data_IF_887267978369
#
_entry.id   IF_887267978369
#
_cell.length_a   1.000
_cell.length_b   1.000
_cell.length_c   1.000
_cell.angle_alpha   90.00
_cell.angle_beta   90.00
_cell.angle_gamma   90.00
#
_symmetry.space_group_name_H-M   'P 1'
#
loop_
_entity.id
_entity.type
_entity.pdbx_description
1 polymer ?
#
# COMPACT_ATOMS: atom_id res chain seq x y z
N UNK A 1 -12.90 -19.14 8.07
CA UNK A 1 -13.81 -17.86 8.00
C UNK A 1 -14.93 -17.50 6.98
N UNK A 2 -16.17 -17.21 7.37
CA UNK A 2 -17.22 -16.69 6.17
C UNK A 2 -16.56 -15.83 5.46
N UNK A 3 -16.72 -15.95 4.01
CA UNK A 3 -16.35 -14.73 2.84
C UNK A 3 -16.54 -13.38 3.11
N UNK A 4 -18.08 -13.27 3.55
CA UNK A 4 -18.36 -11.90 4.06
C UNK A 4 -17.24 -11.32 5.39
N UNK A 5 -17.20 -11.99 6.16
CA UNK A 5 -16.45 -11.48 7.45
C UNK A 5 -14.80 -11.67 7.27
N UNK A 6 -14.56 -11.69 6.33
CA UNK A 6 -12.99 -11.96 5.43
C UNK A 6 -13.15 -10.18 5.04
N UNK A 7 -14.55 -10.11 3.95
CA UNK A 7 -14.58 -9.04 3.36
C UNK A 7 -14.01 -7.85 4.05
N UNK A 8 -15.47 -7.84 5.25
CA UNK A 8 -15.38 -6.55 6.14
C UNK A 8 -14.14 -6.44 6.95
N UNK A 9 -13.32 -7.63 7.35
CA UNK A 9 -12.00 -7.27 7.78
C UNK A 9 -10.73 -6.66 6.90
N UNK A 10 -10.90 -6.79 5.61
CA UNK A 10 -9.96 -5.94 4.60
C UNK A 10 -10.58 -4.65 4.07
N UNK A 11 -11.72 -4.47 4.70
CA UNK A 11 -12.76 -2.99 4.35
C UNK A 11 -12.23 -2.46 5.29
N UNK A 12 -12.30 -3.09 6.67
CA UNK A 12 -12.01 -1.83 7.84
C UNK A 12 -10.45 -1.69 8.46
N UNK A 13 -9.81 -2.99 7.48
CA UNK A 13 -8.34 -2.92 8.13
C UNK A 13 -7.26 -2.43 6.91
N UNK A 14 -7.15 -3.53 6.01
CA UNK A 14 -6.61 -3.44 4.94
C UNK A 14 -7.11 -1.83 3.77
N UNK A 15 -8.37 -1.21 3.63
CA UNK A 15 -8.55 0.11 3.35
C UNK A 15 -8.17 0.87 3.63
N UNK A 16 -8.30 0.97 5.54
CA UNK A 16 -7.47 1.67 6.64
C UNK A 16 -6.45 1.74 6.15
N UNK A 17 -5.68 0.52 6.17
CA UNK A 17 -3.90 0.60 6.11
C UNK A 17 -3.33 1.33 4.85
N UNK A 18 -4.14 0.87 3.54
CA UNK A 18 -3.96 1.45 2.23
C UNK A 18 -4.06 3.21 2.20
N UNK A 19 -5.46 3.39 2.92
CA UNK A 19 -5.45 4.84 2.64
C UNK A 19 -5.36 5.55 3.60
N UNK A 20 -4.97 4.90 5.27
CA UNK A 20 -4.40 6.07 6.12
C UNK A 20 -3.17 5.28 7.35
N UNK A 21 -2.56 4.18 7.00
CA UNK A 21 -2.43 3.65 8.52
C UNK A 21 -1.00 3.16 8.59
N UNK A 22 0.03 3.33 7.70
CA UNK A 22 1.26 2.37 7.34
C UNK A 22 2.82 2.86 6.61
N UNK A 23 2.20 4.85 6.83
CA UNK A 23 3.04 5.08 5.85
C UNK A 23 3.86 5.77 6.56
N UNK A 24 4.10 6.25 8.43
CA UNK A 24 5.21 6.99 8.73
C UNK A 24 6.23 6.16 9.56
N UNK A 25 7.57 6.62 9.43
CA UNK A 25 9.02 5.86 9.52
C UNK A 25 8.63 5.76 11.44
N UNK A 26 7.36 6.38 12.37
CA UNK A 26 7.27 5.92 13.28
C UNK A 26 6.29 4.87 13.55
N UNK A 27 6.58 3.61 13.07
CA UNK A 27 5.89 2.08 13.27
C UNK A 27 5.79 1.74 14.68
N UNK A 28 6.54 2.38 15.77
CA UNK A 28 6.55 1.80 17.01
C UNK A 28 6.30 2.94 17.75
N UNK A 29 5.87 3.72 17.21
CA UNK A 29 4.87 4.95 18.35
C UNK A 29 3.73 6.04 17.49
N UNK A 30 2.47 5.38 18.45
CA UNK A 30 1.06 5.78 18.79
C UNK A 30 1.13 7.07 18.32
N UNK A 31 0.89 7.30 16.74
CA UNK A 31 0.03 8.15 15.81
C UNK A 31 -0.06 7.46 14.41
N UNK A 32 -1.31 6.89 14.30
CA UNK A 32 -1.65 6.64 12.97
C UNK A 32 -2.21 7.62 12.63
N UNK A 33 -1.48 8.51 12.02
CA UNK A 33 -2.04 9.91 10.58
C UNK A 33 -3.21 9.86 10.37
N UNK A 34 -4.87 9.06 11.22
CA UNK A 34 -5.90 8.77 10.50
C UNK A 34 -5.88 9.54 8.88
N UNK A 35 -6.42 8.85 7.69
CA UNK A 35 -6.27 9.19 6.30
C UNK A 35 -7.57 10.42 7.22
N UNK A 36 -7.16 11.87 5.75
CA UNK A 36 -8.35 12.53 5.25
C UNK A 36 -9.19 11.94 4.32
N UNK A 37 -10.59 11.46 4.32
CA UNK A 37 -11.36 11.69 3.14
C UNK A 37 -10.96 13.03 2.06
N UNK A 38 -11.53 12.43 0.73
CA UNK A 38 -11.54 13.37 -0.37
C UNK A 38 -13.09 13.19 -1.06
N UNK A 39 -13.40 14.19 -1.90
CA UNK A 39 -13.91 14.54 -2.73
C UNK A 39 -15.11 13.30 -2.41
N UNK A 40 -15.71 13.15 -0.98
CA UNK A 40 -17.32 12.66 -0.85
C UNK A 40 -18.27 12.75 -1.73
N UNK A 41 -18.71 13.89 -2.02
CA UNK A 41 -20.12 13.99 -2.80
C UNK A 41 -19.68 13.67 -4.37
N UNK A 42 -18.63 13.54 -5.09
CA UNK A 42 -18.29 13.28 -6.26
C UNK A 42 -18.19 11.70 -6.24
N UNK A 43 -17.63 11.26 -5.40
CA UNK A 43 -17.57 9.88 -5.19
C UNK A 43 -18.87 8.72 -5.30
N UNK A 44 -19.87 9.36 -4.15
CA UNK A 44 -21.03 9.35 -4.15
C UNK A 44 -21.56 9.15 -5.27
N UNK A 45 -21.56 10.09 -6.39
CA UNK A 45 -22.19 10.37 -7.63
C UNK A 45 -21.44 9.44 -8.54
N UNK A 46 -20.13 8.80 -8.46
CA UNK A 46 -19.85 7.81 -9.29
C UNK A 46 -20.53 6.84 -9.03
N UNK A 47 -20.60 6.37 -7.86
CA UNK A 47 -21.21 5.12 -6.91
C UNK A 47 -20.39 4.14 -7.14
N UNK A 48 -20.68 3.13 -6.44
CA UNK A 48 -19.77 1.90 -6.19
C UNK A 48 -19.24 1.91 -5.06
N UNK A 49 -18.02 0.93 -4.72
CA UNK A 49 -17.04 1.43 -3.52
C UNK A 49 -15.88 1.65 -3.96
N UNK A 50 -15.80 2.51 -3.79
CA UNK A 50 -15.06 3.92 -4.24
C UNK A 50 -14.53 4.85 -2.99
N UNK A 51 -13.42 5.24 -2.89
CA UNK A 51 -13.03 6.04 -1.54
C UNK A 51 -11.61 6.36 -2.46
N UNK A 52 -11.39 7.78 -1.79
CA UNK A 52 -10.06 8.50 -1.99
C UNK A 52 -9.66 9.22 -0.84
N UNK A 53 -8.26 9.33 -0.37
CA UNK A 53 -7.87 10.06 1.07
C UNK A 53 -6.58 10.30 0.94
N UNK A 54 -6.30 11.26 1.54
CA UNK A 54 -4.52 11.53 1.97
C UNK A 54 -4.42 11.50 3.37
N UNK A 55 -3.31 10.47 2.88
CA UNK A 55 -2.30 10.01 4.36
C UNK A 55 -1.01 11.27 4.66
N UNK A 56 -0.85 12.00 5.43
CA UNK A 56 0.64 12.44 5.87
C UNK A 56 1.31 11.59 6.51
N UNK A 57 2.42 11.56 5.34
CA UNK A 57 3.90 10.30 5.86
C UNK A 57 4.78 10.75 6.08
N UNK A 58 5.13 11.85 5.89
CA UNK A 58 6.45 13.03 6.80
C UNK A 58 6.28 14.29 5.86
N UNK A 59 7.18 14.96 6.49
CA UNK A 59 7.30 16.65 6.25
C UNK A 59 7.61 16.66 4.57
N UNK A 60 7.67 16.08 4.01
CA UNK A 60 7.97 16.55 2.41
C UNK A 60 7.06 15.47 1.72
N UNK A 61 5.71 14.35 2.07
CA UNK A 61 5.17 13.85 1.71
C UNK A 61 4.09 13.16 2.08
N UNK A 62 3.10 13.29 1.22
CA UNK A 62 1.62 13.22 1.57
C UNK A 62 1.13 12.26 0.54
N UNK A 63 0.34 10.88 0.84
CA UNK A 63 0.25 10.44 -0.06
C UNK A 63 -1.69 10.28 -0.61
N UNK A 64 -1.76 10.62 -1.72
CA UNK A 64 -3.04 10.47 -1.84
C UNK A 64 -3.86 8.95 -2.81
N UNK A 65 -4.33 8.18 -2.06
CA UNK A 65 -4.77 7.16 -2.55
C UNK A 65 -6.23 7.39 -3.18
N UNK A 66 -6.54 6.61 -4.65
CA UNK A 66 -7.42 6.35 -5.02
C UNK A 66 -8.01 5.11 -4.61
N UNK A 67 -9.13 3.99 -4.72
CA UNK A 67 -9.26 2.80 -3.73
C UNK A 67 -10.59 2.80 -4.68
N UNK A 68 -10.70 1.26 -5.39
CA UNK A 68 -12.25 0.92 -6.06
C UNK A 68 -12.13 -0.80 -5.55
N UNK A 69 -12.68 -1.32 -4.98
CA UNK A 69 -13.23 -2.25 -4.97
C UNK A 69 -14.51 -3.03 -6.21
N UNK A 70 -13.77 -4.14 -6.41
CA UNK A 70 -14.39 -5.14 -7.30
C UNK A 70 -15.37 -6.20 -6.68
N UNK A 71 -16.31 -6.69 -6.92
CA UNK A 71 -16.87 -8.16 -6.72
C UNK A 71 -17.17 -8.80 -7.91
N UNK A 72 -16.83 -10.09 -8.25
CA UNK A 72 -17.22 -10.51 -9.43
C UNK A 72 -16.85 -11.87 -9.01
N UNK A 73 -17.87 -12.79 -9.33
CA UNK A 73 -17.75 -14.61 -9.34
C UNK A 73 -17.17 -14.99 -7.58
N UNK A 74 -17.77 -14.31 -6.62
CA UNK A 74 -17.27 -14.40 -5.50
C UNK A 74 -15.68 -14.11 -5.27
N UNK A 75 -14.83 -13.47 -6.25
CA UNK A 75 -13.87 -12.88 -5.53
C UNK A 75 -13.46 -11.18 -4.88
N UNK A 76 -13.22 -10.96 -4.11
CA UNK A 76 -12.99 -9.18 -3.73
C UNK A 76 -11.86 -8.70 -4.77
N UNK A 77 -11.76 -7.84 -5.16
CA UNK A 77 -10.83 -7.53 -6.05
C UNK A 77 -10.78 -6.05 -5.24
N UNK A 78 -9.47 -5.64 -4.95
CA UNK A 78 -8.71 -4.20 -4.77
C UNK A 78 -8.03 -3.46 -5.14
N UNK A 79 -8.32 -2.46 -5.93
CA UNK A 79 -7.31 -1.67 -6.16
C UNK A 79 -7.15 -0.16 -6.01
N UNK A 80 -5.84 -0.22 -5.74
CA UNK A 80 -5.54 1.35 -5.14
C UNK A 80 -4.65 1.91 -6.18
N UNK A 81 -4.52 2.98 -5.84
CA UNK A 81 -3.50 3.78 -7.04
C UNK A 81 -3.24 5.44 -6.66
N UNK A 82 -2.37 5.70 -6.27
CA UNK A 82 -1.48 6.98 -6.01
C UNK A 82 -1.75 7.67 -7.09
N UNK A 83 -2.68 8.41 -6.86
CA UNK A 83 -2.67 10.56 -7.23
C UNK A 83 -1.76 10.96 -7.24
N UNK A 84 -0.34 11.29 -8.05
CA UNK A 84 0.90 12.25 -7.44
C UNK A 84 0.85 13.64 -7.87
N UNK A 85 -0.71 13.90 -8.02
CA UNK A 85 -0.64 15.62 -7.96
C UNK A 85 -2.14 15.25 -8.44
N UNK A 86 -2.65 16.16 -7.41
CA UNK A 86 -4.26 17.06 -7.12
C UNK A 86 -4.20 18.11 -7.09
N UNK A 87 -4.50 18.97 -8.19
CA UNK A 87 -4.30 20.31 -8.19
C UNK A 87 -5.28 21.19 -6.91
N UNK A 88 -6.04 20.76 -6.20
CA UNK A 88 -6.61 20.57 -5.32
C UNK A 88 -6.10 20.99 -3.97
N UNK A 89 -5.15 20.26 -3.74
CA UNK A 89 -4.52 19.91 -3.01
C UNK A 89 -3.18 20.08 -2.76
N UNK A 90 -2.43 20.65 -1.48
CA UNK A 90 -1.49 21.35 -1.48
C UNK A 90 -0.15 20.33 -1.84
N UNK A 91 0.85 20.97 -2.33
CA UNK A 91 1.97 20.46 -3.58
C UNK A 91 2.75 19.55 -2.33
N UNK A 92 3.13 18.25 -2.77
CA UNK A 92 4.15 17.67 -1.77
C UNK A 92 5.64 17.61 -2.40
N UNK A 93 6.04 17.98 -1.82
CA UNK A 93 7.98 17.73 -2.29
C UNK A 93 8.41 16.69 -2.69
N UNK A 94 7.86 15.77 -2.58
CA UNK A 94 8.58 14.21 -2.98
C UNK A 94 7.54 13.61 -3.35
N UNK A 95 7.29 12.28 -4.03
CA UNK A 95 6.15 12.05 -4.65
C UNK A 95 7.13 10.52 -5.22
N UNK A 96 6.14 9.51 -4.75
CA UNK A 96 6.46 8.00 -5.44
C UNK A 96 5.52 7.50 -6.22
N UNK A 97 5.82 6.86 -7.47
CA UNK A 97 4.24 5.98 -7.82
C UNK A 97 3.96 4.55 -6.94
N UNK A 98 2.99 4.52 -6.55
CA UNK A 98 2.65 3.64 -5.31
C UNK A 98 1.22 2.83 -6.43
N UNK A 99 1.12 1.69 -6.44
CA UNK A 99 0.19 0.46 -6.59
C UNK A 99 -0.12 -0.24 -5.65
N UNK A 100 -1.38 -0.68 -5.52
CA UNK A 100 -1.83 -1.44 -4.36
C UNK A 100 -2.94 -2.64 -5.59
N UNK A 101 -2.62 -3.65 -5.74
CA UNK A 101 -3.90 -4.75 -5.93
C UNK A 101 -3.84 -5.70 -4.72
N UNK A 102 -5.08 -6.21 -4.09
CA UNK A 102 -5.57 -7.27 -4.02
C UNK A 102 -6.44 -8.21 -4.03
N UNK A 103 -6.40 -9.38 -4.27
CA UNK A 103 -7.03 -10.60 -4.80
C UNK A 103 -7.34 -11.28 -3.56
N UNK A 104 -8.52 -11.18 -3.12
CA UNK A 104 -8.86 -12.72 -2.49
C UNK A 104 -10.17 -13.54 -3.42
N UNK A 105 -9.39 -14.62 -2.73
CA UNK A 105 -10.24 -15.37 -3.85
C UNK A 105 -10.59 -17.08 -2.64
N UNK A 106 -12.07 -16.94 -2.48
CA UNK A 106 -12.90 -17.78 -1.67
C UNK A 106 -12.51 -19.29 -2.51
N UNK A 107 -12.70 -20.56 -1.46
CA UNK A 107 -12.44 -21.73 -1.59
C UNK A 107 -13.28 -22.70 -2.90
N UNK A 108 -14.19 -21.83 -2.89
CA UNK A 108 -15.50 -22.56 -3.60
C UNK A 108 -15.38 -22.26 -5.25
N UNK A 109 -14.03 -21.21 -5.52
CA UNK A 109 -14.45 -21.06 -6.88
C UNK A 109 -12.74 -21.52 -7.80
N UNK A 110 -12.72 -22.75 -8.38
CA UNK A 110 -11.88 -23.38 -9.39
C UNK A 110 -11.72 -22.52 -10.57
N UNK A 111 -10.60 -21.98 -10.64
CA UNK A 111 -9.67 -21.69 -11.77
C UNK A 111 -8.50 -20.56 -11.45
N UNK A 112 -7.14 -20.99 -11.89
CA UNK A 112 -6.23 -20.44 -12.31
C UNK A 112 -5.36 -19.79 -10.96
N UNK A 113 -4.69 -20.78 -10.40
CA UNK A 113 -3.21 -20.70 -9.54
C UNK A 113 -2.73 -20.06 -8.28
N UNK A 114 -4.03 -20.57 -7.41
CA UNK A 114 -2.81 -21.03 -6.31
C UNK A 114 -3.44 -22.56 -5.60
N UNK A 115 -3.09 -23.59 -5.16
CA UNK A 115 -3.45 -24.80 -5.06
C UNK A 115 -4.43 -24.68 -4.08
N UNK A 116 -5.86 -25.30 -4.32
CA UNK A 116 -6.90 -25.66 -3.74
C UNK A 116 -6.87 -26.47 -2.34
N UNK A 117 -6.78 -26.06 -1.09
CA UNK A 117 -6.31 -26.60 0.31
C UNK A 117 -7.66 -27.22 0.90
N UNK A 118 -8.81 -26.14 0.76
CA UNK A 118 -10.18 -26.98 1.57
C UNK A 118 -11.32 -25.26 1.42
N UNK A 119 -12.60 -26.25 1.85
CA UNK A 119 -13.37 -25.06 2.45
C UNK A 119 -13.36 -24.05 2.99
N UNK A 120 -12.07 -24.32 3.93
CA UNK A 120 -12.05 -23.25 5.27
C UNK A 120 -10.40 -22.46 4.98
N UNK A 121 -10.48 -22.58 3.68
CA UNK A 121 -8.67 -21.99 3.57
C UNK A 121 -9.43 -20.52 2.52
N UNK A 122 -9.05 -19.40 2.66
CA UNK A 122 -9.28 -18.36 1.50
C UNK A 122 -7.74 -18.17 1.37
N UNK A 123 -7.37 -18.01 -0.19
CA UNK A 123 -5.79 -17.05 -0.41
C UNK A 123 -5.86 -15.55 -0.80
N UNK A 124 -5.33 -14.86 0.05
CA UNK A 124 -5.14 -13.46 -0.63
C UNK A 124 -4.05 -13.05 -0.97
N UNK A 125 -3.92 -12.57 -1.92
CA UNK A 125 -2.66 -12.55 -2.57
C UNK A 125 -2.50 -10.68 -2.68
N UNK A 126 -1.48 -10.09 -2.72
CA UNK A 126 -0.97 -8.74 -2.30
C UNK A 126 0.25 -8.32 -3.47
N UNK A 127 -0.21 -7.41 -4.16
CA UNK A 127 0.74 -7.08 -5.21
C UNK A 127 0.87 -5.42 -4.44
N UNK A 128 1.97 -5.39 -4.40
CA UNK A 128 2.66 -4.01 -3.62
C UNK A 128 3.78 -3.31 -5.10
N UNK A 129 3.04 -2.25 -5.93
CA UNK A 129 4.52 -1.61 -6.46
C UNK A 129 4.90 -0.69 -5.79
N UNK A 130 6.40 0.01 -5.91
CA UNK A 130 6.53 1.38 -5.48
C UNK A 130 7.68 1.74 -6.42
N UNK A 131 7.59 2.79 -7.16
CA UNK A 131 8.83 3.80 -7.56
C UNK A 131 9.70 4.29 -6.93
N UNK A 132 11.08 4.46 -7.74
CA UNK A 132 11.85 5.57 -7.29
C UNK A 132 10.92 6.61 -6.85
N UNK A 133 11.37 7.78 -6.22
CA UNK A 133 10.69 8.89 -5.71
C UNK A 133 11.27 9.65 -6.59
N UNK A 134 10.34 10.69 -7.07
CA UNK A 134 10.67 11.83 -7.67
C UNK A 134 9.94 13.22 -7.06
N UNK A 135 10.46 14.08 -7.52
CA UNK A 135 9.50 15.61 -7.52
C UNK A 135 9.62 16.38 -8.55
N UNK A 136 9.31 17.67 -8.69
CA UNK A 136 9.15 18.80 -9.65
C UNK A 136 10.11 18.46 -10.56
N UNK A 137 11.41 18.60 -10.55
CA UNK A 137 12.77 18.47 -10.89
C UNK A 137 13.42 17.23 -11.57
N UNK A 138 12.56 16.14 -11.23
CA UNK A 138 12.65 15.06 -11.88
C UNK A 138 12.88 13.69 -10.50
N UNK A 139 13.73 12.61 -10.93
CA UNK A 139 13.86 11.36 -9.81
C UNK A 139 14.68 11.90 -8.90
N UNK A 140 14.59 11.53 -7.93
CA UNK A 140 15.65 11.67 -6.31
C UNK A 140 16.85 11.22 -6.55
N UNK A 141 17.83 11.45 -6.13
CA UNK A 141 19.16 10.41 -6.28
C UNK A 141 19.20 9.85 -5.61
N UNK A 142 19.55 7.96 -5.95
CA UNK A 142 19.91 7.34 -5.33
C UNK A 142 19.74 6.89 -3.82
N UNK A 143 21.52 7.62 -3.79
CA UNK A 143 21.86 7.23 -2.20
C UNK A 143 21.03 8.29 -1.43
N UNK A 144 20.10 9.45 -1.92
CA UNK A 144 19.42 10.37 -1.31
C UNK A 144 18.52 9.59 -1.08
N UNK A 145 17.65 9.00 -1.91
CA UNK A 145 16.20 7.61 -1.91
C UNK A 145 16.68 7.14 -0.74
N UNK A 146 17.38 6.29 -0.61
CA UNK A 146 18.02 5.01 0.13
C UNK A 146 17.84 5.98 1.81
N UNK A 147 18.61 7.00 1.66
CA UNK A 147 19.20 7.53 2.88
C UNK A 147 17.58 8.15 3.86
N UNK A 148 17.20 9.08 2.79
CA UNK A 148 15.93 10.08 2.98
C UNK A 148 14.68 9.28 3.87
N UNK A 149 14.22 8.20 2.31
CA UNK A 149 12.94 7.67 1.87
C UNK A 149 13.04 5.83 2.68
N UNK A 150 14.53 5.57 2.93
CA UNK A 150 14.39 3.78 3.17
C UNK A 150 15.28 3.86 4.61
N UNK A 151 15.40 4.72 4.95
CA UNK A 151 16.14 4.86 6.17
C UNK A 151 17.61 4.00 6.06
N UNK A 152 18.57 3.95 4.60
CA UNK A 152 19.40 2.66 4.57
C UNK A 152 20.65 4.29 4.01
N UNK A 153 21.91 3.96 5.46
CA UNK A 153 22.93 4.57 4.48
C UNK A 153 23.69 3.68 3.76
N UNK A 154 24.01 4.35 2.83
CA UNK A 154 24.97 3.78 1.75
C UNK A 154 26.37 4.83 1.57
N UNK A 155 26.67 5.72 2.27
CA UNK A 155 27.98 6.58 2.54
C UNK A 155 29.31 5.65 2.68
N UNK A 156 28.86 5.01 3.44
CA UNK A 156 30.35 3.70 3.81
C UNK A 156 30.61 2.61 2.58
N UNK A 157 29.47 2.87 1.94
CA UNK A 157 29.73 1.40 0.78
C UNK A 157 30.40 2.40 -0.50
N UNK A 158 31.84 1.62 -1.06
CA UNK A 158 32.27 2.17 -2.10
C UNK A 158 32.04 1.28 -3.43
N UNK A 159 31.02 1.38 -4.56
CA UNK A 159 31.26 1.15 -5.65
C UNK A 159 29.60 1.18 -5.95
N UNK A 160 28.80 1.18 -6.74
CA UNK A 160 27.90 1.04 -7.26
C UNK A 160 27.03 0.03 -6.97
N UNK A 161 27.51 -1.27 -7.49
CA UNK A 161 27.26 -2.71 -7.74
C UNK A 161 26.97 -3.24 -6.55
N UNK A 162 27.77 -2.77 -5.62
CA UNK A 162 28.12 -2.92 -4.06
C UNK A 162 26.73 -1.95 -3.29
N UNK A 163 26.36 -1.15 -3.44
CA UNK A 163 25.12 -0.26 -3.21
C UNK A 163 23.94 -1.11 -3.37
N UNK A 164 23.58 -0.92 -4.86
CA UNK A 164 22.40 -1.90 -5.01
C UNK A 164 22.35 -3.37 -4.78
N UNK A 165 23.30 -3.72 -4.37
CA UNK A 165 23.03 -5.45 -3.90
C UNK A 165 23.40 -5.20 -2.20
N UNK A 166 23.26 -4.10 -1.61
CA UNK A 166 23.37 -3.66 -0.25
C UNK A 166 21.48 -2.97 -0.26
N UNK A 167 21.07 -2.36 -0.90
CA UNK A 167 19.36 -1.87 -1.09
C UNK A 167 18.55 -2.75 -1.31
N UNK A 168 19.20 -3.70 -2.48
CA UNK A 168 18.11 -5.01 -2.88
C UNK A 168 17.76 -5.91 -1.60
N UNK A 169 19.19 -6.28 -0.82
CA UNK A 169 18.59 -6.96 0.31
C UNK A 169 17.94 -6.18 1.48
N UNK A 170 18.24 -4.80 1.51
CA UNK A 170 17.44 -4.06 2.64
C UNK A 170 16.03 -4.09 2.31
N UNK A 171 15.69 -3.87 1.01
CA UNK A 171 14.11 -3.99 0.33
C UNK A 171 13.39 -5.23 0.36
N UNK A 172 14.30 -6.55 0.23
CA UNK A 172 13.91 -7.72 0.84
C UNK A 172 13.19 -7.94 2.17
N UNK A 173 14.18 -7.29 3.21
CA UNK A 173 13.46 -7.43 4.72
C UNK A 173 12.47 -6.81 4.59
N UNK A 174 12.42 -5.47 4.37
CA UNK A 174 10.78 -4.38 4.28
C UNK A 174 9.68 -5.16 4.08
N UNK A 175 9.72 -5.71 2.70
CA UNK A 175 8.75 -6.72 1.93
C UNK A 175 8.25 -7.73 3.00
N UNK A 176 9.24 -8.04 3.79
CA UNK A 176 9.21 -9.19 4.44
C UNK A 176 8.11 -8.64 5.54
N UNK A 177 8.75 -8.02 6.39
CA UNK A 177 8.32 -6.57 7.80
C UNK A 177 7.02 -6.13 7.05
N UNK A 178 6.69 -5.62 6.05
CA UNK A 178 5.26 -5.46 5.32
C UNK A 178 4.30 -6.65 5.26
N UNK A 179 5.05 -7.68 5.04
CA UNK A 179 3.78 -8.72 4.70
C UNK A 179 3.49 -9.36 6.14
N UNK A 180 4.37 -9.63 7.13
CA UNK A 180 4.21 -9.54 8.61
C UNK A 180 3.36 -9.01 9.31
N UNK A 181 3.22 -7.37 8.96
CA UNK A 181 2.83 -6.26 9.10
C UNK A 181 0.89 -6.58 9.04
N UNK A 182 0.79 -7.31 7.72
CA UNK A 182 -0.52 -7.17 7.24
C UNK A 182 -1.11 -8.72 7.75
N UNK A 183 -0.30 -9.86 8.11
CA UNK A 183 -0.94 -10.72 8.71
C UNK A 183 -1.71 -10.64 10.01
N UNK A 184 -1.63 -9.86 11.35
CA UNK A 184 -1.83 -9.53 12.35
C UNK A 184 -3.34 -9.15 11.83
N UNK A 185 -3.36 -8.07 11.13
CA UNK A 185 -5.08 -7.69 10.57
C UNK A 185 -5.85 -8.08 9.95
N UNK A 186 -5.47 -9.34 9.83
CA UNK A 186 -5.97 -10.40 8.77
C UNK A 186 -6.67 -11.36 10.35
N UNK A 187 -5.38 -11.41 11.44
CA UNK A 187 -5.51 -12.62 12.52
C UNK A 187 -6.73 -11.99 13.77
N UNK A 188 -7.01 -10.60 13.40
CA UNK A 188 -7.94 -9.88 15.07
C UNK A 188 -9.59 -10.71 14.81
N UNK A 189 -9.78 -11.70 14.90
CA UNK A 189 -10.93 -12.04 16.09
C UNK A 189 -10.52 -12.40 17.47
#
# INVERSE_FOLDING_TARGET
MPFDQVVRIIQSNVVHYLVGAAWSKEWSAVNVLSSVPLDIPLLQEVGGKIAYGRTHRSADEDVNFLCREFTEDGKLTIVAQHIHEDENLPLCKVQCNRMFWYVHIPSSFDQVTVDRISDDISTLRVLFLSSHYFNQYGSVPFNDECHYHWGLDLSHIEGEAAKLAAFHRHIARAGNEFVGALVPLLHFV
#
